data_IF_826628533472
#
_entry.id   IF_826628533472
#
_cell.length_a   1.000
_cell.length_b   1.000
_cell.length_c   1.000
_cell.angle_alpha   90.00
_cell.angle_beta   90.00
_cell.angle_gamma   90.00
#
_symmetry.space_group_name_H-M   'P 1'
#
loop_
_entity.id
_entity.type
_entity.pdbx_description
1 polymer ?
#
# COMPACT_ATOMS: atom_id res chain seq x y z
N UNK A 1 45.39 12.34 25.80
CA UNK A 1 44.53 12.63 24.89
C UNK A 1 42.93 11.58 25.22
N UNK A 2 42.25 11.72 25.65
CA UNK A 2 41.30 10.68 25.67
C UNK A 2 40.26 10.63 24.37
N UNK A 3 40.60 9.14 23.84
CA UNK A 3 39.67 9.02 22.46
C UNK A 3 38.43 9.51 22.96
N UNK A 4 37.70 10.77 22.18
CA UNK A 4 36.01 10.81 21.77
C UNK A 4 35.46 9.62 21.64
N UNK A 5 34.85 8.98 22.04
CA UNK A 5 33.77 7.87 21.99
C UNK A 5 32.78 8.72 21.38
N UNK A 6 32.61 8.75 19.95
CA UNK A 6 31.53 9.00 18.46
C UNK A 6 30.59 7.77 19.49
N UNK A 7 29.29 8.35 20.21
CA UNK A 7 28.00 7.41 20.40
C UNK A 7 27.16 7.29 18.96
N UNK A 8 27.54 6.25 18.29
CA UNK A 8 27.10 5.95 17.46
C UNK A 8 25.51 5.47 17.64
N UNK A 9 24.82 7.06 17.39
CA UNK A 9 23.55 7.12 17.53
C UNK A 9 22.85 6.80 16.26
N UNK A 10 22.40 5.38 16.12
CA UNK A 10 21.38 4.91 15.19
C UNK A 10 20.34 5.95 14.70
N UNK A 11 20.27 6.46 13.14
CA UNK A 11 19.14 7.18 12.84
C UNK A 11 17.97 6.45 13.05
N UNK A 12 17.03 7.37 13.31
CA UNK A 12 15.78 6.90 13.67
C UNK A 12 14.74 7.08 12.85
N UNK A 13 14.11 5.34 12.08
CA UNK A 13 13.10 5.91 11.00
C UNK A 13 11.79 5.69 11.26
N UNK A 14 10.87 6.29 11.13
CA UNK A 14 9.48 5.96 10.91
C UNK A 14 9.21 5.58 9.57
N UNK A 15 8.64 4.39 9.68
CA UNK A 15 8.42 3.77 8.32
C UNK A 15 6.56 3.42 7.87
N UNK A 16 6.62 4.14 6.68
CA UNK A 16 5.67 3.73 5.92
C UNK A 16 5.12 2.57 4.75
N UNK A 17 4.48 1.35 5.38
CA UNK A 17 4.33 0.44 4.27
C UNK A 17 2.91 0.72 3.84
N UNK A 18 3.14 0.51 2.45
CA UNK A 18 2.25 0.84 1.63
C UNK A 18 1.40 -0.40 1.36
N UNK A 19 -0.09 -0.39 1.05
CA UNK A 19 -0.53 -1.48 0.60
C UNK A 19 -0.27 -2.26 -1.06
N UNK A 20 -0.86 -3.32 -0.85
CA UNK A 20 -0.27 -4.05 -2.37
C UNK A 20 -1.18 -5.29 -2.48
N UNK A 21 -1.59 -5.97 -1.35
CA UNK A 21 -2.02 -7.58 -1.63
C UNK A 21 -0.51 -8.33 -1.55
N UNK A 22 -0.51 -9.53 -2.14
CA UNK A 22 1.01 -10.67 -2.11
C UNK A 22 1.99 -9.47 -2.24
N UNK A 23 2.27 -8.40 -2.84
CA UNK A 23 3.33 -7.72 -3.43
C UNK A 23 3.87 -7.18 -1.77
N UNK A 24 2.88 -7.23 -0.72
CA UNK A 24 3.57 -6.81 0.44
C UNK A 24 4.34 -7.76 1.32
N UNK A 25 4.65 -8.87 1.14
CA UNK A 25 5.50 -9.62 1.25
C UNK A 25 7.07 -9.11 1.11
N UNK A 26 7.20 -8.50 -0.02
CA UNK A 26 8.49 -7.38 0.01
C UNK A 26 8.88 -6.46 1.05
N UNK A 27 7.91 -6.17 1.99
CA UNK A 27 7.83 -5.43 2.95
C UNK A 27 8.80 -6.28 3.67
N UNK A 28 9.15 -7.38 4.25
CA UNK A 28 9.65 -8.17 5.24
C UNK A 28 11.24 -8.11 4.78
N UNK A 29 11.76 -8.18 3.19
CA UNK A 29 12.56 -7.95 2.44
C UNK A 29 13.23 -6.58 2.88
N UNK A 30 12.53 -5.66 2.41
CA UNK A 30 12.94 -4.53 2.64
C UNK A 30 13.40 -3.63 4.58
N UNK A 31 12.47 -4.35 5.44
CA UNK A 31 12.52 -3.51 6.81
C UNK A 31 14.40 -4.21 7.00
N UNK A 32 14.37 -5.71 6.69
CA UNK A 32 15.91 -6.17 6.49
C UNK A 32 16.86 -5.81 6.28
N UNK A 33 17.19 -5.14 4.73
CA UNK A 33 18.07 -4.44 4.62
C UNK A 33 18.29 -3.01 5.31
N UNK A 34 16.76 -2.30 5.88
CA UNK A 34 16.79 -1.49 6.55
C UNK A 34 17.81 -1.22 7.46
N UNK A 35 17.49 -2.82 8.40
CA UNK A 35 17.98 -2.83 9.64
C UNK A 35 19.33 -2.63 9.82
N UNK A 36 19.64 -3.75 8.51
CA UNK A 36 21.09 -4.20 8.32
C UNK A 36 21.69 -3.12 7.77
N UNK A 37 21.63 -1.98 7.19
CA UNK A 37 22.42 -0.67 7.27
C UNK A 37 22.43 0.06 8.66
N UNK A 38 22.04 -0.49 9.99
CA UNK A 38 21.88 0.25 10.86
C UNK A 38 20.80 1.08 11.24
N UNK A 39 19.84 1.54 10.36
CA UNK A 39 18.58 2.07 10.96
C UNK A 39 18.01 1.35 12.07
N UNK A 40 17.39 2.16 13.27
CA UNK A 40 16.75 2.02 13.93
C UNK A 40 15.06 2.08 13.74
N UNK A 41 14.10 1.81 13.68
CA UNK A 41 12.54 1.87 13.13
C UNK A 41 11.93 1.76 14.66
N UNK A 42 11.63 3.25 14.75
CA UNK A 42 11.08 4.43 16.09
C UNK A 42 9.44 3.97 15.64
N UNK A 43 8.84 3.88 14.91
CA UNK A 43 7.40 4.13 14.58
C UNK A 43 7.20 3.35 13.42
N UNK A 44 6.29 2.53 12.54
CA UNK A 44 5.52 1.71 11.81
C UNK A 44 3.80 2.72 11.46
N UNK A 45 3.97 2.82 10.00
CA UNK A 45 2.21 3.47 9.48
C UNK A 45 1.64 2.74 8.25
N UNK A 46 0.70 2.15 8.65
CA UNK A 46 0.64 0.71 7.70
C UNK A 46 -1.03 0.84 7.25
N UNK A 47 -1.26 0.77 5.55
CA UNK A 47 -2.19 0.86 5.10
C UNK A 47 -2.61 -0.91 4.31
N UNK A 48 -3.44 -1.80 4.75
CA UNK A 48 -3.56 -3.21 3.94
C UNK A 48 -2.94 -3.90 4.20
N UNK A 49 -2.37 -4.46 3.42
CA UNK A 49 -0.96 -5.66 3.38
C UNK A 49 0.13 -4.95 4.48
N UNK A 50 0.47 -3.51 4.43
CA UNK A 50 1.49 -3.05 4.93
C UNK A 50 0.80 -2.72 6.64
N UNK A 51 -0.48 -2.59 6.76
CA UNK A 51 -0.64 -2.67 8.46
C UNK A 51 -0.82 -4.00 8.99
N UNK A 52 -0.64 -5.07 7.95
CA UNK A 52 -0.69 -6.32 8.31
C UNK A 52 1.21 -6.82 8.88
N UNK A 53 2.09 -6.82 7.76
CA UNK A 53 2.95 -6.80 7.96
C UNK A 53 3.81 -5.32 9.32
N UNK A 54 3.05 -4.49 9.07
CA UNK A 54 3.59 -3.23 9.92
C UNK A 54 3.06 -4.18 11.56
N UNK A 55 2.13 -4.58 11.91
CA UNK A 55 1.97 -4.81 13.04
C UNK A 55 2.26 -6.02 13.34
N UNK A 56 2.36 -6.97 12.69
CA UNK A 56 3.21 -8.32 12.90
C UNK A 56 5.11 -7.83 13.44
N UNK A 57 5.49 -7.05 12.73
CA UNK A 57 6.86 -6.78 13.06
C UNK A 57 6.91 -5.70 14.31
N UNK A 58 5.94 -4.88 14.50
CA UNK A 58 5.63 -3.59 15.53
C UNK A 58 5.27 -4.60 16.79
N UNK A 59 4.62 -5.87 17.07
CA UNK A 59 4.91 -6.48 17.94
C UNK A 59 5.54 -8.00 18.62
N UNK A 60 6.13 -8.29 17.27
CA UNK A 60 7.43 -9.07 17.17
C UNK A 60 8.71 -8.54 16.50
N UNK A 61 9.43 -7.38 16.79
CA UNK A 61 10.24 -6.93 16.06
C UNK A 61 11.67 -7.72 16.38
N UNK A 62 11.65 -9.09 15.71
CA UNK A 62 12.42 -10.32 15.49
C UNK A 62 11.59 -10.73 13.35
N UNK A 63 12.49 -10.15 12.96
CA UNK A 63 12.29 -10.25 11.22
C UNK A 63 12.41 -11.45 11.01
N UNK A 64 13.07 -12.48 11.59
CA UNK A 64 13.35 -13.69 10.99
C UNK A 64 11.98 -14.98 11.56
N UNK A 65 11.82 -14.57 12.98
CA UNK A 65 10.68 -14.99 13.15
C UNK A 65 9.32 -14.85 12.34
N UNK A 66 8.68 -13.74 12.29
CA UNK A 66 7.36 -12.91 11.51
C UNK A 66 7.23 -13.54 10.38
N UNK A 67 9.17 -13.53 9.62
CA UNK A 67 8.95 -14.31 7.93
C UNK A 67 8.93 -15.89 7.66
N UNK A 68 8.98 -16.18 9.23
CA UNK A 68 9.53 -18.18 9.14
C UNK A 68 7.41 -17.80 9.18
N UNK A 69 6.98 -16.92 10.03
CA UNK A 69 5.55 -17.04 10.52
C UNK A 69 4.73 -17.09 9.07
N UNK A 70 4.82 -15.93 8.76
CA UNK A 70 4.09 -15.53 7.54
C UNK A 70 4.36 -16.61 6.46
N UNK A 71 5.58 -16.87 5.88
CA UNK A 71 5.87 -18.42 5.01
C UNK A 71 4.98 -19.72 5.74
N UNK A 72 5.16 -20.36 6.63
CA UNK A 72 4.74 -21.12 7.21
C UNK A 72 3.49 -20.97 7.17
N UNK A 73 2.18 -19.87 7.29
CA UNK A 73 0.62 -20.10 7.26
C UNK A 73 0.32 -19.77 5.84
N UNK A 74 1.35 -19.37 4.67
CA UNK A 74 0.91 -19.01 3.08
C UNK A 74 1.31 -20.77 2.84
N UNK A 75 2.21 -21.39 3.26
CA UNK A 75 2.32 -22.85 3.20
C UNK A 75 0.98 -24.03 3.90
N UNK A 76 -0.03 -23.68 4.96
CA UNK A 76 -0.61 -23.63 5.17
C UNK A 76 -1.96 -24.28 4.40
N UNK A 77 -2.63 -25.77 4.56
CA UNK A 77 -3.84 -26.39 3.95
C UNK A 77 -4.89 -25.26 4.04
N UNK A 78 -5.18 -24.71 5.41
CA UNK A 78 -6.18 -23.55 5.56
C UNK A 78 -6.50 -22.20 4.31
N UNK A 79 -5.21 -21.93 4.42
CA UNK A 79 -4.69 -20.98 3.64
C UNK A 79 -4.92 -21.04 1.88
N UNK A 80 -3.94 -22.48 1.55
CA UNK A 80 -4.39 -22.66 0.10
C UNK A 80 -6.13 -23.33 -0.54
N UNK A 81 -6.43 -23.78 0.22
CA UNK A 81 -7.80 -24.27 0.35
C UNK A 81 -8.82 -22.64 -0.25
N UNK A 82 -8.50 -21.76 0.95
CA UNK A 82 -9.11 -20.31 0.97
C UNK A 82 -8.30 -19.57 -0.87
N UNK A 83 -7.07 -19.71 -0.81
CA UNK A 83 -6.99 -19.13 -2.01
C UNK A 83 -7.44 -19.84 -3.62
N UNK A 84 -7.40 -20.93 -3.11
CA UNK A 84 -8.25 -21.59 -4.58
C UNK A 84 -9.26 -21.54 -4.45
N UNK A 85 -10.21 -20.86 -3.68
CA UNK A 85 -11.76 -21.41 -3.67
C UNK A 85 -11.83 -19.79 -4.44
N UNK A 86 -11.23 -18.41 -3.80
CA UNK A 86 -11.23 -16.85 -4.00
C UNK A 86 -10.43 -16.76 -5.68
N UNK A 87 -9.41 -17.51 -6.14
CA UNK A 87 -8.63 -16.89 -7.06
C UNK A 87 -8.74 -18.07 -8.36
N UNK A 88 -9.42 -19.34 -7.90
CA UNK A 88 -9.87 -20.43 -8.84
C UNK A 88 -9.28 -20.03 -10.13
N UNK A 89 -8.08 -21.00 -10.30
CA UNK A 89 -7.22 -21.14 -11.27
C UNK A 89 -6.90 -20.14 -12.65
N UNK A 90 -5.51 -19.72 -12.60
CA UNK A 90 -5.16 -19.02 -13.77
C UNK A 90 -5.60 -19.58 -15.24
N UNK A 91 -6.25 -19.64 -15.94
CA UNK A 91 -6.71 -19.24 -17.19
C UNK A 91 -5.51 -19.66 -17.48
N UNK A 92 -4.56 -20.03 -18.57
CA UNK A 92 -3.59 -20.04 -18.89
C UNK A 92 -3.75 -19.40 -20.31
N UNK A 93 -3.77 -17.92 -20.46
CA UNK A 93 -3.63 -17.00 -22.07
C UNK A 93 -2.22 -18.15 -22.38
N UNK A 94 -2.96 -18.45 -23.40
CA UNK A 94 -2.68 -19.04 -24.78
C UNK A 94 -2.82 -17.57 -25.58
N UNK A 95 -1.37 -17.28 -26.55
CA UNK A 95 -1.87 -16.08 -27.43
C UNK A 95 -2.88 -16.32 -28.22
N UNK A 96 -3.34 -15.42 -28.74
CA UNK A 96 -4.93 -15.19 -29.14
C UNK A 96 -4.46 -15.32 -30.56
N UNK A 97 -5.12 -16.53 -31.19
CA UNK A 97 -5.24 -16.50 -32.79
C UNK A 97 -7.00 -15.65 -33.15
N UNK A 98 -6.83 -14.56 -34.09
CA UNK A 98 -7.84 -13.67 -34.07
C UNK A 98 -8.81 -15.24 -35.62
N UNK A 99 -10.40 -14.61 -34.96
CA UNK A 99 -10.94 -15.31 -36.03
C UNK A 99 -11.78 -16.92 -35.76
N UNK A 100 -11.22 -17.24 -34.82
CA UNK A 100 -11.88 -18.71 -34.64
C UNK A 100 -13.48 -18.86 -33.63
N UNK A 101 -14.36 -19.87 -33.99
CA UNK A 101 -15.44 -19.61 -33.39
C UNK A 101 -15.10 -20.05 -32.13
N UNK A 102 -14.45 -20.63 -31.54
CA UNK A 102 -13.81 -20.59 -29.91
C UNK A 102 -13.20 -19.28 -29.35
N UNK A 103 -13.09 -18.38 -30.31
CA UNK A 103 -12.91 -16.87 -29.63
C UNK A 103 -13.85 -16.02 -29.24
N UNK A 104 -15.09 -16.59 -29.76
CA UNK A 104 -16.61 -16.14 -29.58
C UNK A 104 -16.91 -16.71 -28.45
N UNK A 105 -17.15 -18.00 -28.32
CA UNK A 105 -17.61 -18.51 -27.21
C UNK A 105 -16.88 -18.01 -26.13
N UNK A 106 -15.82 -17.68 -26.06
CA UNK A 106 -15.49 -17.53 -24.51
C UNK A 106 -15.35 -15.65 -24.61
N UNK A 107 -15.19 -15.11 -25.55
CA UNK A 107 -16.06 -13.90 -25.43
C UNK A 107 -17.25 -13.58 -25.06
N UNK A 108 -18.35 -14.46 -24.70
CA UNK A 108 -19.74 -14.45 -24.73
C UNK A 108 -19.79 -15.35 -23.22
N UNK A 109 -18.65 -16.40 -23.02
CA UNK A 109 -18.62 -16.84 -21.46
C UNK A 109 -17.93 -15.69 -20.83
N UNK A 110 -17.02 -15.18 -21.18
CA UNK A 110 -16.77 -13.54 -20.17
C UNK A 110 -17.52 -12.73 -19.80
N UNK A 111 -18.31 -12.74 -20.86
CA UNK A 111 -19.21 -11.73 -20.68
C UNK A 111 -20.56 -12.13 -19.38
N UNK A 112 -20.72 -13.10 -19.71
CA UNK A 112 -21.35 -13.83 -18.91
C UNK A 112 -21.09 -14.04 -17.56
N UNK A 113 -19.94 -14.06 -17.49
CA UNK A 113 -18.84 -14.55 -16.04
C UNK A 113 -18.73 -12.70 -15.83
N UNK A 114 -18.59 -12.16 -16.19
CA UNK A 114 -18.61 -10.54 -16.11
C UNK A 114 -19.96 -9.56 -15.79
N UNK A 115 -21.09 -10.33 -16.37
CA UNK A 115 -22.64 -9.88 -16.16
C UNK A 115 -22.60 -10.96 -15.03
N UNK A 116 -22.44 -12.01 -14.10
CA UNK A 116 -22.54 -12.58 -13.36
C UNK A 116 -21.59 -12.21 -11.79
N UNK A 117 -20.57 -11.52 -12.00
CA UNK A 117 -20.21 -11.20 -10.95
C UNK A 117 -20.65 -9.48 -10.81
N UNK A 118 -21.04 -8.80 -11.84
CA UNK A 118 -21.33 -7.49 -11.84
C UNK A 118 -23.61 -7.43 -10.60
N UNK A 119 -23.73 -8.82 -10.80
CA UNK A 119 -24.92 -8.89 -10.56
C UNK A 119 -24.81 -8.72 -8.69
N UNK A 120 -23.64 -10.21 -8.42
CA UNK A 120 -22.93 -10.08 -7.61
C UNK A 120 -22.44 -8.64 -6.71
N UNK A 121 -21.98 -7.87 -6.74
CA UNK A 121 -21.18 -6.88 -6.24
C UNK A 121 -22.54 -6.17 -6.16
N UNK A 122 -23.74 -5.87 -7.07
CA UNK A 122 -24.65 -5.30 -6.70
C UNK A 122 -25.65 -5.66 -5.89
N UNK A 123 -25.75 -6.68 -5.34
CA UNK A 123 -26.48 -7.21 -4.66
C UNK A 123 -25.91 -7.68 -3.19
N UNK A 124 -24.64 -7.28 -3.32
CA UNK A 124 -23.70 -7.97 -1.82
C UNK A 124 -22.50 -6.90 -1.67
N UNK A 125 -22.01 -6.37 -0.64
CA UNK A 125 -21.06 -6.01 -0.10
C UNK A 125 -19.48 -6.15 -0.51
N UNK A 126 -19.46 -7.76 -0.56
CA UNK A 126 -18.54 -8.32 -0.95
C UNK A 126 -18.69 -9.53 -1.47
N UNK A 127 -17.31 -9.98 -2.53
CA UNK A 127 -16.96 -10.93 -3.21
C UNK A 127 -17.29 -12.17 -2.60
N UNK A 128 -16.12 -12.23 -1.56
CA UNK A 128 -15.66 -13.05 -0.71
C UNK A 128 -16.14 -13.20 0.65
N UNK A 129 -16.30 -13.94 1.33
CA UNK A 129 -16.57 -14.20 2.97
C UNK A 129 -15.61 -13.48 3.54
N UNK A 130 -15.67 -12.97 4.79
CA UNK A 130 -14.65 -12.52 5.49
C UNK A 130 -13.92 -13.64 6.23
N UNK A 131 -13.86 -14.50 6.67
CA UNK A 131 -13.50 -15.81 6.85
C UNK A 131 -11.84 -15.84 6.72
N UNK A 132 -11.21 -15.74 5.27
CA UNK A 132 -9.97 -16.05 4.80
C UNK A 132 -9.52 -14.75 5.91
N UNK A 133 -9.92 -13.23 6.03
CA UNK A 133 -9.30 -11.89 6.31
C UNK A 133 -9.15 -12.40 7.55
N UNK A 134 -10.09 -12.79 8.67
CA UNK A 134 -10.37 -12.98 10.38
C UNK A 134 -9.20 -14.15 10.49
N UNK A 135 -9.14 -15.58 9.72
CA UNK A 135 -7.75 -16.50 9.34
C UNK A 135 -6.75 -15.54 9.80
N UNK A 136 -6.24 -14.98 8.42
CA UNK A 136 -4.95 -14.09 8.71
C UNK A 136 -4.68 -13.54 9.82
N UNK A 137 -5.47 -12.78 9.88
CA UNK A 137 -5.35 -11.93 11.11
C UNK A 137 -5.75 -12.79 12.27
N UNK A 138 -6.05 -13.66 12.85
CA UNK A 138 -6.20 -14.36 14.09
C UNK A 138 -4.52 -15.05 14.05
N UNK A 139 -4.54 -15.74 12.54
CA UNK A 139 -3.02 -16.79 12.58
C UNK A 139 -1.99 -15.45 12.82
N UNK A 140 -1.84 -14.73 12.38
CA UNK A 140 -0.61 -13.78 12.18
C UNK A 140 -0.47 -12.64 13.29
N UNK A 141 -1.58 -12.00 14.02
CA UNK A 141 -1.39 -11.36 14.94
C UNK A 141 -1.97 -11.51 16.50
N UNK A 142 -1.00 -10.95 17.80
CA UNK A 142 -1.75 -11.35 18.63
C UNK A 142 -2.94 -10.52 19.16
N UNK A 143 -3.96 -11.40 20.08
CA UNK A 143 -5.05 -10.71 20.69
C UNK A 143 -4.40 -9.80 21.94
N UNK A 144 -4.13 -8.33 21.12
CA UNK A 144 -4.00 -7.37 22.31
C UNK A 144 -4.16 -5.61 21.25
N UNK A 145 -4.02 -5.07 22.45
CA UNK A 145 -4.38 -3.51 22.23
C UNK A 145 -3.06 -3.08 21.25
N UNK A 146 -2.75 -2.06 20.50
CA UNK A 146 -2.15 -1.53 19.59
C UNK A 146 -1.11 -0.91 20.21
N UNK A 147 -1.26 -0.73 21.68
CA UNK A 147 -0.89 0.46 22.25
C UNK A 147 0.48 -0.72 23.13
N UNK A 148 0.16 -2.23 23.41
CA UNK A 148 1.08 -3.25 23.32
C UNK A 148 2.46 -3.31 22.54
N UNK A 149 2.37 -2.61 21.73
CA UNK A 149 3.36 -3.36 20.72
C UNK A 149 4.27 -2.47 20.94
N UNK A 150 5.73 -3.87 20.89
CA UNK A 150 7.07 -3.36 21.25
C UNK A 150 7.69 -1.88 20.60
N UNK A 151 7.22 -1.80 19.46
CA UNK A 151 7.39 -0.38 18.27
C UNK A 151 5.95 0.38 18.39
N UNK A 152 5.69 1.39 18.24
CA UNK A 152 4.82 2.19 18.10
C UNK A 152 4.19 1.68 16.95
N UNK A 153 2.94 1.50 16.65
CA UNK A 153 2.43 1.59 15.34
C UNK A 153 1.31 2.04 15.06
N UNK A 154 0.73 2.61 13.54
CA UNK A 154 -0.20 3.15 13.36
C UNK A 154 -0.96 2.18 12.38
N UNK A 155 -2.06 1.92 11.98
CA UNK A 155 -2.92 0.78 11.02
C UNK A 155 -3.80 2.40 10.36
N UNK A 156 -3.88 2.10 9.49
CA UNK A 156 -4.88 3.41 8.97
C UNK A 156 -6.38 2.62 7.83
N UNK A 157 -7.48 2.71 8.44
CA UNK A 157 -8.57 2.42 7.80
C UNK A 157 -9.24 3.92 6.78
N UNK A 158 -10.48 3.49 6.20
CA UNK A 158 -11.46 4.63 5.68
C UNK A 158 -13.00 4.53 6.41
N UNK A 159 -13.35 5.06 7.11
CA UNK A 159 -14.83 4.97 7.40
C UNK A 159 -15.98 5.43 6.36
N UNK A 160 -16.80 4.37 5.97
CA UNK A 160 -17.13 4.61 4.72
C UNK A 160 -18.55 5.30 4.78
N UNK A 161 -19.31 5.69 6.05
CA UNK A 161 -20.41 6.63 6.70
C UNK A 161 -19.35 8.27 6.02
N UNK A 162 -18.32 8.78 6.84
CA UNK A 162 -17.98 9.90 7.02
C UNK A 162 -17.03 10.42 5.27
N UNK A 163 -16.46 9.34 5.07
CA UNK A 163 -15.61 9.60 4.09
C UNK A 163 -14.20 9.62 4.51
N UNK A 164 -13.69 9.74 5.92
CA UNK A 164 -12.76 10.26 6.51
C UNK A 164 -11.53 9.38 6.57
N UNK A 165 -10.30 9.03 6.70
CA UNK A 165 -9.20 8.15 7.36
C UNK A 165 -9.48 8.23 8.68
N UNK A 166 -9.72 6.99 9.30
CA UNK A 166 -9.07 6.18 10.66
C UNK A 166 -8.17 6.26 10.58
N UNK A 167 -7.66 6.76 12.16
CA UNK A 167 -6.52 6.33 12.07
C UNK A 167 -6.05 5.78 13.57
N UNK A 168 -5.22 3.80 13.89
CA UNK A 168 -5.57 3.56 14.60
C UNK A 168 -4.25 3.05 15.47
N UNK A 169 -4.40 4.14 16.28
CA UNK A 169 -2.78 3.99 17.25
C UNK A 169 -3.27 3.67 18.75
N UNK A 170 -4.71 2.73 19.17
CA UNK A 170 -4.63 2.05 20.24
C UNK A 170 -6.13 0.98 19.64
N UNK A 171 -6.14 0.58 20.47
CA UNK A 171 -7.50 -0.67 20.31
C UNK A 171 -7.09 -2.28 19.64
N UNK A 172 -8.24 -2.68 19.70
CA UNK A 172 -7.59 -4.27 19.17
C UNK A 172 -6.72 -4.57 17.91
N UNK A 173 -5.44 -4.68 17.73
CA UNK A 173 -4.80 -4.78 16.84
C UNK A 173 -5.81 -5.60 15.80
N UNK A 174 -6.08 -6.73 15.99
CA UNK A 174 -7.04 -7.62 14.58
C UNK A 174 -8.14 -6.83 14.55
N UNK A 175 -8.46 -6.26 14.84
CA UNK A 175 -10.19 -5.33 14.18
C UNK A 175 -9.43 -4.24 13.63
N UNK A 176 -8.17 -3.39 14.00
CA UNK A 176 -7.95 -2.51 13.28
C UNK A 176 -7.11 -2.96 11.88
N UNK A 177 -6.04 -4.03 11.74
CA UNK A 177 -5.83 -4.61 10.63
C UNK A 177 -6.35 -5.48 9.73
N UNK A 178 -7.53 -6.20 10.51
CA UNK A 178 -9.27 -6.41 9.32
C UNK A 178 -10.01 -5.33 8.65
N UNK A 179 -9.69 -4.34 9.47
CA UNK A 179 -10.43 -3.09 8.64
C UNK A 179 -9.84 -2.65 7.71
N UNK A 180 -8.28 -2.45 7.77
CA UNK A 180 -7.49 -1.79 7.11
C UNK A 180 -7.09 -2.50 6.15
N UNK A 181 -7.47 -3.99 6.12
CA UNK A 181 -6.83 -4.82 4.82
C UNK A 181 -8.49 -5.64 4.53
N UNK A 182 -9.69 -4.92 4.63
CA UNK A 182 -10.83 -5.35 4.09
C UNK A 182 -11.38 -4.50 2.50
N UNK A 183 -10.71 -5.30 1.81
CA UNK A 183 -10.46 -3.96 0.52
C UNK A 183 -12.27 -3.93 -0.20
N UNK A 184 -12.56 -2.96 -0.83
CA UNK A 184 -14.21 -2.84 -1.05
C UNK A 184 -14.23 -3.54 -2.26
N UNK A 185 -15.42 -4.26 -2.22
CA UNK A 185 -15.92 -5.31 -3.24
C UNK A 185 -15.41 -6.66 -2.97
N UNK A 186 -14.67 -6.84 -2.81
CA UNK A 186 -13.63 -7.92 -2.32
C UNK A 186 -14.23 -8.62 -1.06
N UNK A 187 -13.71 -7.70 0.25
CA UNK A 187 -13.78 -8.10 1.36
C UNK A 187 -15.40 -7.23 1.65
N UNK A 188 -15.89 -8.13 2.98
CA UNK A 188 -16.91 -7.34 3.82
C UNK A 188 -16.67 -5.74 4.51
N UNK A 189 -16.50 -4.78 4.35
CA UNK A 189 -16.39 -3.74 5.17
C UNK A 189 -16.58 -4.06 6.90
N UNK A 190 -15.95 -3.76 8.02
CA UNK A 190 -15.88 -4.04 8.87
C UNK A 190 -16.80 -2.82 10.05
N UNK A 191 -18.21 -3.85 10.31
CA UNK A 191 -18.70 -2.89 11.58
C UNK A 191 -18.17 -2.35 12.65
N UNK A 192 -17.37 -1.25 13.10
CA UNK A 192 -16.93 -0.89 14.73
C UNK A 192 -17.75 0.17 15.46
N UNK A 193 -18.41 0.20 16.43
CA UNK A 193 -19.02 1.10 16.84
C UNK A 193 -20.28 1.79 16.03
N UNK A 194 -19.90 2.90 15.60
CA UNK A 194 -20.87 3.93 14.85
C UNK A 194 -20.31 3.85 13.21
N UNK A 195 -19.24 3.36 12.76
CA UNK A 195 -18.68 3.42 11.91
C UNK A 195 -18.39 2.30 11.06
N UNK A 196 -17.94 2.33 9.80
CA UNK A 196 -18.36 1.02 8.70
C UNK A 196 -17.00 1.37 7.63
N UNK A 197 -16.01 0.38 8.49
CA UNK A 197 -14.43 0.53 8.07
C UNK A 197 -14.27 -0.40 6.77
N UNK A 198 -13.55 0.30 5.44
CA UNK A 198 -12.73 -0.64 4.95
C UNK A 198 -11.22 -0.05 4.76
N UNK A 199 -10.60 -0.90 3.78
CA UNK A 199 -8.96 -0.63 3.18
C UNK A 199 -9.21 0.86 1.86
N UNK A 200 -8.60 1.74 2.83
CA UNK A 200 -8.18 3.13 1.86
C UNK A 200 -7.04 3.11 0.69
N UNK A 201 -6.81 1.56 0.86
CA UNK A 201 -5.37 1.32 -0.29
C UNK A 201 -6.18 1.07 -1.78
N UNK A 202 -7.05 1.55 -1.48
CA UNK A 202 -8.05 1.54 -2.84
C UNK A 202 -7.52 3.11 -3.70
N UNK A 203 -7.27 4.02 -3.15
CA UNK A 203 -7.15 5.76 -3.17
C UNK A 203 -5.86 5.62 -2.68
N UNK A 204 -5.45 5.92 -1.46
CA UNK A 204 -4.53 6.17 -0.64
C UNK A 204 -3.72 4.88 -0.04
N UNK A 205 -3.01 4.33 -0.86
CA UNK A 205 -2.37 2.89 -0.55
C UNK A 205 -1.26 3.25 0.09
N UNK A 206 -0.09 4.49 -0.06
CA UNK A 206 0.81 4.58 0.40
C UNK A 206 0.90 5.83 1.63
N UNK A 207 0.65 5.33 2.97
CA UNK A 207 0.53 6.33 3.94
C UNK A 207 1.15 7.46 4.36
N UNK A 208 1.93 8.23 3.34
CA UNK A 208 2.72 9.46 3.83
C UNK A 208 1.98 10.72 4.05
N UNK A 209 0.81 10.73 3.68
CA UNK A 209 0.23 11.91 3.87
C UNK A 209 -0.25 11.87 5.76
N UNK A 210 -0.48 10.38 5.97
CA UNK A 210 -0.85 10.40 7.85
C UNK A 210 0.75 10.36 8.45
N UNK A 211 1.57 9.63 7.90
CA UNK A 211 3.34 9.42 8.32
C UNK A 211 3.81 10.55 8.20
N UNK A 212 3.69 11.84 7.76
CA UNK A 212 4.15 13.04 7.96
C UNK A 212 3.73 13.46 9.06
N UNK A 213 2.54 13.45 9.14
CA UNK A 213 1.86 14.25 10.39
C UNK A 213 2.37 13.89 11.88
N UNK A 214 3.03 12.45 11.70
CA UNK A 214 3.50 11.91 12.88
C UNK A 214 4.78 12.52 13.56
N UNK A 215 5.43 12.95 14.68
CA UNK A 215 6.37 13.15 15.10
C UNK A 215 8.04 12.06 14.50
N UNK A 216 8.73 12.14 13.85
CA UNK A 216 9.80 11.58 13.19
C UNK A 216 11.30 12.28 13.29
N UNK A 217 12.15 11.70 12.94
CA UNK A 217 13.28 12.09 12.40
C UNK A 217 13.50 11.66 11.09
N UNK A 218 13.58 10.73 10.04
CA UNK A 218 13.73 10.37 8.98
C UNK A 218 12.08 9.39 8.77
N UNK A 219 11.52 9.59 7.44
CA UNK A 219 10.64 9.12 7.21
C UNK A 219 10.59 7.88 5.62
N UNK A 220 10.65 6.95 6.13
CA UNK A 220 10.90 6.04 4.91
C UNK A 220 9.66 5.64 4.44
N UNK A 221 9.83 4.97 3.16
CA UNK A 221 8.62 4.60 2.71
C UNK A 221 8.48 3.16 1.60
N UNK A 222 7.92 2.45 2.02
CA UNK A 222 7.86 1.01 1.11
C UNK A 222 7.05 0.87 0.18
N UNK A 223 7.39 1.04 -1.37
CA UNK A 223 5.86 1.26 -2.01
C UNK A 223 5.87 -0.66 -2.98
N UNK A 224 4.56 -1.11 -2.45
CA UNK A 224 4.31 -2.14 -2.88
C UNK A 224 3.29 -1.87 -4.28
N UNK A 225 2.89 -0.48 -4.59
CA UNK A 225 1.49 -0.58 -5.47
C UNK A 225 2.09 -1.20 -7.02
N UNK A 226 0.90 -1.30 -7.43
CA UNK A 226 1.09 -1.87 -9.10
C UNK A 226 0.83 -0.68 -10.23
N UNK A 227 1.63 -1.14 -11.15
CA UNK A 227 1.30 -0.30 -12.04
C UNK A 227 0.08 -0.21 -12.66
N UNK A 228 -0.11 0.80 -13.86
CA UNK A 228 -0.91 1.21 -14.40
C UNK A 228 -1.03 0.15 -15.88
N UNK A 229 -2.81 -1.16 -15.22
CA UNK A 229 -2.71 -1.74 -16.79
C UNK A 229 -2.76 -1.08 -17.46
N UNK A 230 -2.78 -2.14 -19.04
CA UNK A 230 -3.66 -1.02 -20.45
C UNK A 230 -4.86 -1.40 -19.79
N UNK A 231 -6.33 -0.62 -20.38
CA UNK A 231 -6.82 -1.13 -20.68
C UNK A 231 -7.55 -1.43 -21.84
N UNK A 232 -8.77 -2.45 -22.06
CA UNK A 232 -9.52 -3.05 -23.40
C UNK A 232 -9.60 -1.95 -24.72
N UNK A 233 -9.52 -2.40 -25.89
CA UNK A 233 -9.71 -1.44 -27.50
C UNK A 233 -11.24 -1.05 -26.71
N UNK A 234 -12.05 -1.89 -26.20
CA UNK A 234 -13.49 -1.06 -26.52
C UNK A 234 -13.99 -1.58 -25.02
N UNK A 235 -13.75 -0.69 -23.50
CA UNK A 235 -13.84 -0.99 -22.49
C UNK A 235 -15.46 -0.75 -22.29
N UNK A 236 -16.00 -1.75 -21.02
CA UNK A 236 -17.45 -1.25 -20.59
C UNK A 236 -17.13 0.03 -19.83
N UNK A 237 -18.65 0.78 -19.61
CA UNK A 237 -18.57 1.84 -17.87
C UNK A 237 -17.50 1.41 -17.07
N UNK A 238 -18.27 0.21 -16.56
CA UNK A 238 -17.78 -0.67 -15.19
C UNK A 238 -16.01 -0.55 -15.41
N UNK A 239 -15.05 -1.01 -16.41
CA UNK A 239 -13.69 -1.06 -16.64
C UNK A 239 -13.48 0.31 -16.57
N UNK A 240 -13.78 1.59 -17.88
CA UNK A 240 -13.80 3.09 -17.21
C UNK A 240 -13.77 3.48 -15.89
N UNK A 241 -14.90 2.98 -14.96
CA UNK A 241 -14.82 3.74 -13.64
C UNK A 241 -13.69 3.30 -12.77
N UNK A 242 -13.46 1.69 -13.01
CA UNK A 242 -12.26 1.22 -12.26
C UNK A 242 -10.80 1.86 -12.78
N UNK A 243 -10.89 1.76 -14.21
CA UNK A 243 -9.47 2.73 -14.44
C UNK A 243 -9.71 4.04 -14.09
N UNK A 244 -10.40 4.46 -13.65
CA UNK A 244 -10.53 6.09 -12.95
C UNK A 244 -9.83 6.14 -12.08
N UNK A 245 -10.78 5.26 -10.79
CA UNK A 245 -10.27 4.80 -9.90
C UNK A 245 -8.47 4.67 -9.35
N UNK A 246 -7.83 3.79 -10.32
CA UNK A 246 -6.60 3.47 -11.08
C UNK A 246 -5.78 4.40 -11.32
N UNK A 247 -6.20 5.38 -12.14
CA UNK A 247 -5.65 6.54 -12.75
C UNK A 247 -5.34 7.36 -11.19
N UNK A 248 -6.27 7.49 -10.54
CA UNK A 248 -6.59 8.60 -9.53
C UNK A 248 -5.27 8.18 -8.13
N UNK A 249 -5.65 7.03 -8.04
CA UNK A 249 -4.77 6.45 -7.21
C UNK A 249 -3.10 6.60 -7.32
N UNK A 250 -2.97 6.27 -8.63
CA UNK A 250 -1.59 6.24 -9.17
C UNK A 250 -0.82 8.04 -9.31
N UNK A 251 -1.71 8.78 -9.75
CA UNK A 251 -1.24 10.39 -9.39
C UNK A 251 -1.22 10.83 -8.29
N UNK A 252 -2.17 10.16 -7.02
CA UNK A 252 -1.84 10.40 -5.92
C UNK A 252 -0.82 9.47 -4.93
N UNK A 253 -0.21 8.70 -5.38
CA UNK A 253 0.50 8.06 -4.98
C UNK A 253 1.66 8.47 -5.42
N UNK A 254 2.34 9.17 -6.72
CA UNK A 254 3.42 9.54 -7.12
C UNK A 254 3.30 11.25 -6.30
N UNK A 255 2.36 11.81 -6.07
CA UNK A 255 2.07 13.15 -5.50
C UNK A 255 2.65 12.96 -3.95
N UNK A 256 2.40 11.60 -3.12
CA UNK A 256 2.54 11.76 -2.15
C UNK A 256 4.27 11.30 -1.70
N UNK A 257 4.84 10.63 -2.60
CA UNK A 257 6.35 10.05 -2.58
C UNK A 257 7.26 11.05 -2.48
N UNK A 258 7.19 12.68 -2.58
CA UNK A 258 7.63 13.83 -2.22
C UNK A 258 7.39 13.83 -0.36
N UNK A 259 7.05 12.82 0.42
CA UNK A 259 6.86 13.73 1.44
C UNK A 259 7.46 12.80 2.06
N UNK A 260 8.35 11.83 1.94
CA UNK A 260 9.28 10.69 2.15
C UNK A 260 10.29 11.21 1.84
N UNK A 261 11.73 11.03 3.12
CA UNK A 261 13.26 11.17 2.83
C UNK A 261 13.74 10.28 1.79
N UNK A 262 12.82 8.47 2.09
CA UNK A 262 13.26 7.74 1.03
C UNK A 262 12.40 7.48 0.47
N UNK A 263 12.14 6.68 -0.63
CA UNK A 263 11.09 5.47 -1.59
C UNK A 263 11.79 4.22 -1.65
N UNK A 264 11.38 3.49 -1.19
CA UNK A 264 11.72 2.00 -1.63
C UNK A 264 10.44 1.26 -2.25
N UNK A 265 10.96 1.33 -3.94
CA UNK A 265 9.91 0.58 -5.06
C UNK A 265 10.48 -0.40 -5.50
N UNK A 266 10.06 -1.93 -4.58
CA UNK A 266 10.22 -2.88 -5.01
C UNK A 266 9.52 -3.51 -6.08
N UNK A 267 10.91 -4.36 -7.03
CA UNK A 267 10.49 -5.10 -8.64
C UNK A 267 9.17 -5.72 -8.18
N UNK A 268 8.00 -5.79 -7.97
CA UNK A 268 6.78 -6.35 -7.76
C UNK A 268 5.33 -6.10 -8.31
N UNK A 269 6.00 -4.89 -9.30
CA UNK A 269 4.29 -4.75 -9.43
C UNK A 269 3.66 -4.98 -10.64
N UNK A 270 4.52 -6.17 -11.14
CA UNK A 270 3.93 -6.78 -12.63
C UNK A 270 3.10 -7.96 -11.57
N UNK A 271 3.36 -8.39 -10.40
CA UNK A 271 2.85 -10.13 -9.59
C UNK A 271 0.94 -9.48 -9.05
N UNK A 272 0.43 -10.16 -9.47
CA UNK A 272 -1.17 -9.70 -9.13
C UNK A 272 -1.37 -10.03 -7.80
N UNK A 273 -1.96 -8.85 -7.22
CA UNK A 273 -2.46 -8.74 -5.83
C UNK A 273 -2.56 -9.73 -5.34
N UNK A 274 -3.71 -11.18 -5.49
CA UNK A 274 -3.84 -12.20 -4.86
C UNK A 274 -2.69 -13.60 -5.26
N UNK A 275 -1.75 -12.45 -5.36
CA UNK A 275 -0.67 -14.21 -6.13
C UNK A 275 0.72 -14.17 -5.15
N UNK A 276 0.33 -14.83 -3.63
CA UNK A 276 0.89 -15.44 -2.86
C UNK A 276 2.26 -16.69 -2.97
N UNK A 277 1.81 -17.11 -4.03
CA UNK A 277 2.72 -18.67 -4.70
C UNK A 277 4.08 -17.74 -4.76
N UNK A 278 4.40 -17.26 -4.68
CA UNK A 278 6.28 -16.52 -5.21
C UNK A 278 6.61 -16.20 -3.88
N UNK A 279 6.19 -15.87 -2.91
CA UNK A 279 6.30 -15.72 -1.85
C UNK A 279 8.14 -15.28 -1.10
N UNK A 280 9.22 -15.84 -1.81
CA UNK A 280 10.36 -15.83 -1.14
C UNK A 280 11.29 -14.80 -2.27
N UNK A 281 10.49 -15.25 -3.94
CA UNK A 281 11.03 -13.73 -4.62
C UNK A 281 10.52 -12.68 -4.00
N UNK A 282 9.54 -12.70 -4.01
CA UNK A 282 8.84 -11.10 -3.10
C UNK A 282 9.39 -10.30 -2.26
N UNK A 283 10.36 -11.27 -1.57
CA UNK A 283 10.70 -11.13 -0.16
C UNK A 283 12.78 -10.16 -0.83
N UNK A 284 12.79 -11.19 -1.56
CA UNK A 284 14.50 -10.87 -2.37
C UNK A 284 13.82 -9.90 -3.09
N UNK A 285 12.95 -9.59 -3.46
CA UNK A 285 12.66 -8.31 -4.53
C UNK A 285 12.52 -6.87 -3.78
N UNK A 286 11.66 -7.17 -2.56
CA UNK A 286 12.11 -6.31 -1.47
C UNK A 286 13.62 -5.92 -0.89
N UNK A 287 14.30 -6.91 -0.40
CA UNK A 287 15.90 -6.70 -0.34
C UNK A 287 16.83 -6.22 -1.38
N UNK A 288 16.25 -6.24 -2.18
CA UNK A 288 17.05 -6.05 -3.65
C UNK A 288 16.84 -4.25 -3.99
N UNK A 289 15.60 -4.38 -3.82
CA UNK A 289 15.07 -2.64 -3.62
C UNK A 289 15.66 -1.68 -2.90
N UNK A 290 15.57 -2.17 -1.34
CA UNK A 290 15.87 -1.51 -0.32
C UNK A 290 17.70 -1.23 -0.30
N UNK A 291 18.52 -1.97 -0.85
CA UNK A 291 20.11 -2.06 -0.87
C UNK A 291 20.09 -1.20 -1.57
N UNK A 292 19.40 -0.56 -2.86
CA UNK A 292 19.83 -0.04 -4.21
C UNK A 292 19.77 1.53 -3.33
N UNK A 293 18.48 1.28 -2.65
CA UNK A 293 18.08 2.56 -2.66
C UNK A 293 18.63 3.49 -1.30
N UNK A 294 19.10 2.64 -0.26
CA UNK A 294 20.35 2.71 0.79
C UNK A 294 21.34 3.26 0.62
N UNK A 295 21.94 2.64 -0.66
CA UNK A 295 23.48 2.95 -1.14
C UNK A 295 23.10 4.17 -2.10
N UNK A 296 21.94 4.46 -2.77
CA UNK A 296 22.08 5.92 -3.33
C UNK A 296 21.54 7.24 -2.29
N UNK A 297 20.73 6.59 -0.70
CA UNK A 297 21.00 7.16 0.35
C UNK A 297 22.42 8.23 0.35
N UNK A 298 22.81 6.79 0.95
CA UNK A 298 24.16 6.99 1.80
C UNK A 298 25.21 7.62 0.47
N UNK A 299 25.07 7.62 -0.37
CA UNK A 299 25.97 8.78 -1.22
C UNK A 299 26.01 10.21 -0.86
N UNK A 300 26.80 11.07 -0.19
CA UNK A 300 26.20 12.54 -0.19
C UNK A 300 25.77 13.17 -1.30
N UNK A 301 24.57 13.70 -1.10
CA UNK A 301 24.07 14.42 -2.21
C UNK A 301 24.99 15.80 -2.14
N UNK A 302 26.40 15.90 -3.55
CA UNK A 302 26.92 16.96 -3.51
C UNK A 302 26.20 17.67 -3.83
N UNK A 303 25.89 18.85 -2.63
CA UNK A 303 25.36 20.17 -2.36
C UNK A 303 26.05 21.25 -3.95
N UNK A 304 25.44 20.86 -4.47
CA UNK A 304 25.29 21.66 -6.03
C UNK A 304 24.10 21.25 -6.75
N UNK A 305 23.05 22.06 -5.67
CA UNK A 305 22.29 23.28 -6.95
C UNK A 305 21.51 24.01 -5.84
N UNK A 306 22.17 24.82 -5.11
CA UNK A 306 21.88 26.33 -4.48
C UNK A 306 21.74 27.38 -5.25
N UNK A 307 21.25 27.56 -6.25
CA UNK A 307 21.71 28.17 -7.89
C UNK A 307 20.16 28.70 -8.73
N UNK A 308 19.79 28.41 -8.43
CA UNK A 308 17.94 29.17 -8.98
C UNK A 308 17.07 29.16 -8.53
N UNK A 309 16.54 30.03 -7.96
CA UNK A 309 15.22 30.38 -7.15
C UNK A 309 14.61 31.21 -8.68
N UNK A 310 13.98 30.46 -9.50
CA UNK A 310 13.52 31.03 -10.41
C UNK A 310 11.98 32.01 -9.87
N UNK A 311 12.50 33.56 -9.86
CA UNK A 311 11.11 34.13 -9.12
C UNK A 311 9.66 33.87 -10.49
N UNK A 312 8.75 33.49 -9.12
CA UNK A 312 7.66 33.80 -9.44
C UNK A 312 6.97 34.85 -10.11
N UNK A 313 7.18 35.10 -11.48
CA UNK A 313 6.16 36.71 -11.77
C UNK A 313 4.92 36.73 -11.26
N UNK A 314 4.94 37.88 -10.93
CA UNK A 314 3.85 38.54 -9.66
C UNK A 314 2.21 38.35 -10.22
N UNK A 315 1.28 38.34 -9.04
CA UNK A 315 -0.08 38.75 -9.19
C UNK A 315 -0.01 39.98 -9.53
N UNK A 316 -0.41 40.57 -10.93
CA UNK A 316 -1.17 42.01 -10.56
C UNK A 316 -2.37 42.05 -10.33
N UNK A 317 -2.17 42.79 -9.21
CA UNK A 317 -3.36 43.52 -8.48
C UNK A 317 -3.93 44.36 -9.83
N UNK A 318 -5.03 44.27 -10.17
CA UNK A 318 -6.25 44.96 -10.55
C UNK A 318 -6.33 45.67 -9.32
N UNK A 319 -6.57 47.10 -9.22
CA UNK A 319 -7.12 48.45 -8.50
C UNK A 319 -6.16 49.61 -8.91
N UNK A 320 -7.73 50.30 -9.46
CA UNK A 320 -7.55 51.71 -9.34
C UNK A 320 -6.55 52.96 -9.98
N UNK A 321 -7.24 53.06 -11.30
CA UNK A 321 -6.79 54.53 -11.90
C UNK A 321 -8.55 55.18 -12.47
N UNK A 322 -9.16 55.91 -11.70
CA UNK A 322 -10.02 57.10 -11.59
C UNK A 322 -9.53 58.57 -11.61
N UNK A 323 -10.05 59.32 -12.72
CA UNK A 323 -9.69 60.62 -12.41
C UNK A 323 -8.48 60.69 -13.86
N UNK A 324 -8.60 62.42 -14.28
CA UNK A 324 -9.11 62.98 -15.21
C UNK A 324 -8.15 63.56 -16.22
N UNK A 325 -9.33 63.93 -17.27
CA UNK A 325 -9.73 65.59 -17.95
C UNK A 325 -8.56 65.85 -18.69
N UNK A 326 -9.60 66.00 -19.97
CA UNK A 326 -9.32 67.14 -21.41
C UNK A 326 -7.85 66.85 -22.30
N UNK A 327 -7.90 67.20 -23.30
CA UNK A 327 -8.67 68.17 -23.84
C UNK A 327 -8.83 67.36 -25.49
N UNK A 328 -9.05 67.97 -26.34
CA UNK A 328 -9.50 67.78 -28.09
C UNK A 328 -10.45 66.47 -28.66
#
# INVERSE_FOLDING_TARGET
MSPTRRSTHRKKVTLALGGGGARGLAHLGAIHEILSAGFEIERVVGVSIGALVGAMYAFQPDLNAIQERALQFLRSPEFQRHQQRLFGTRLGDSPDTPGTIATRYRRLADALRANRLMYRAIRRSSLVSGELLELVVKELLPDADLRDAAIPVCLIAVDLHSGRPVVFEQGPVRLAARASASVPGIFPPVAHEQQLLADIGGFAALPLGVARQLPHELLFAIDVGTELKPIARHPSAVEILLRMNDIGAALFREHVHESADLVIAPAVRHVEWCDFTSAEVLIQAGRQAARDALTQYALPRSRHDSGSRLARPGARNGAGQRSGMRDD
#
